data_IF_952401904651
#
_entry.id   IF_952401904651
#
_cell.length_a   1.000
_cell.length_b   1.000
_cell.length_c   1.000
_cell.angle_alpha   90.00
_cell.angle_beta   90.00
_cell.angle_gamma   90.00
#
_symmetry.space_group_name_H-M   'P 1'
#
loop_
_entity.id
_entity.type
_entity.pdbx_description
1 polymer ?
#
# COMPACT_ATOMS: atom_id res chain seq x y z
N UNK A 1 -16.12 12.42 -14.41
CA UNK A 1 -14.79 13.41 -14.14
C UNK A 1 -13.71 11.95 -13.92
N UNK A 2 -12.54 12.01 -14.19
CA UNK A 2 -11.60 10.98 -14.53
C UNK A 2 -10.80 11.79 -13.14
N UNK A 3 -10.57 11.02 -11.91
CA UNK A 3 -9.75 11.59 -10.62
C UNK A 3 -8.08 10.42 -10.93
N UNK A 4 -7.09 11.36 -11.47
CA UNK A 4 -5.77 10.72 -11.78
C UNK A 4 -5.00 11.03 -10.51
N UNK A 5 -4.55 9.24 -10.19
CA UNK A 5 -3.78 9.17 -9.15
C UNK A 5 -2.08 9.47 -9.01
N UNK A 6 -1.40 10.16 -8.84
CA UNK A 6 -0.51 10.88 -9.22
C UNK A 6 0.33 10.14 -8.54
N UNK A 7 0.50 9.17 -7.05
CA UNK A 7 1.03 8.36 -5.93
C UNK A 7 0.55 7.37 -6.02
N UNK A 8 0.95 6.05 -6.19
CA UNK A 8 0.63 4.94 -5.93
C UNK A 8 1.47 4.38 -4.79
N UNK A 9 1.47 4.11 -3.55
CA UNK A 9 2.15 2.95 -2.20
C UNK A 9 1.64 1.78 -1.98
N UNK A 10 2.95 0.59 -2.93
CA UNK A 10 3.24 -0.75 -2.62
C UNK A 10 3.61 -1.11 -1.50
N UNK A 11 2.48 -1.55 0.14
CA UNK A 11 3.20 -2.01 0.74
C UNK A 11 2.59 -3.72 0.86
N UNK A 12 3.19 -4.63 1.76
CA UNK A 12 2.93 -5.75 1.76
C UNK A 12 2.01 -6.17 2.46
N UNK A 13 0.73 -6.64 2.05
CA UNK A 13 -0.85 -6.67 3.40
C UNK A 13 0.15 -7.67 4.69
N UNK A 14 0.82 -8.65 4.66
CA UNK A 14 1.16 -9.12 6.12
C UNK A 14 1.99 -8.10 6.52
N UNK A 15 1.96 -6.89 6.76
CA UNK A 15 3.41 -6.40 7.57
C UNK A 15 2.16 -4.69 8.43
N UNK A 16 1.56 -5.37 9.35
CA UNK A 16 0.94 -4.23 10.02
C UNK A 16 1.62 -3.16 10.61
N UNK A 17 2.97 -3.00 10.87
CA UNK A 17 3.41 -1.67 10.93
C UNK A 17 3.83 -1.14 10.08
N UNK A 18 3.74 -1.21 8.29
CA UNK A 18 3.82 -0.85 7.16
C UNK A 18 2.40 0.04 7.09
N UNK A 19 1.55 -1.18 7.50
CA UNK A 19 -0.16 -0.37 6.76
C UNK A 19 -0.51 0.81 8.34
N UNK A 20 0.00 1.06 9.49
CA UNK A 20 -0.47 1.89 10.35
C UNK A 20 0.56 3.10 9.93
N UNK A 21 1.67 2.91 9.05
CA UNK A 21 2.41 3.77 8.62
C UNK A 21 1.54 4.94 7.28
N UNK A 22 1.54 3.89 6.56
CA UNK A 22 0.54 4.70 5.49
C UNK A 22 -0.37 5.17 5.47
N UNK A 23 -1.49 4.97 6.57
CA UNK A 23 -2.59 5.57 7.08
C UNK A 23 -2.10 7.58 7.14
N UNK A 24 -0.91 7.99 7.38
CA UNK A 24 -0.60 9.07 7.37
C UNK A 24 0.69 9.50 6.30
N UNK A 25 0.53 9.25 5.48
CA UNK A 25 1.47 9.48 4.30
C UNK A 25 0.83 10.16 2.81
N UNK A 26 1.26 11.34 2.50
CA UNK A 26 0.67 11.80 1.58
C UNK A 26 0.53 10.83 0.00
N UNK A 27 -0.20 9.99 0.02
CA UNK A 27 -0.40 9.41 -1.01
C UNK A 27 -1.67 9.14 -1.83
N UNK A 28 -2.19 9.50 -3.06
CA UNK A 28 -3.53 9.40 -3.80
C UNK A 28 -3.80 7.71 -3.42
N UNK A 29 -3.34 6.70 -3.37
CA UNK A 29 -3.49 5.38 -3.43
C UNK A 29 -2.47 4.44 -2.83
N UNK A 30 -3.02 3.49 -1.76
CA UNK A 30 -2.39 2.06 -1.28
C UNK A 30 -2.55 1.32 -1.71
N UNK A 31 -1.79 0.26 -2.22
CA UNK A 31 -1.56 -0.85 -3.33
C UNK A 31 -1.49 -1.87 -2.34
N UNK A 32 -2.33 -3.18 -1.50
CA UNK A 32 -1.59 -4.12 -0.54
C UNK A 32 -1.51 -5.32 -1.66
N UNK A 33 0.08 -5.40 -1.23
CA UNK A 33 0.52 -6.82 -1.85
C UNK A 33 0.16 -7.74 -1.46
N UNK A 34 -0.18 -8.91 -2.04
CA UNK A 34 -0.44 -10.36 -0.89
C UNK A 34 0.30 -11.35 -2.13
N UNK A 35 1.19 -11.13 -2.99
CA UNK A 35 2.01 -11.73 -3.72
C UNK A 35 3.52 -11.62 -3.09
N UNK A 36 4.02 -11.28 -4.15
CA UNK A 36 5.73 -11.41 -4.31
C UNK A 36 6.18 -10.71 -3.00
N UNK A 37 5.70 -9.66 -2.52
CA UNK A 37 6.33 -9.00 -1.11
C UNK A 37 5.45 -9.76 -0.04
N UNK A 38 4.56 -10.78 0.02
CA UNK A 38 4.51 -11.58 1.39
C UNK A 38 5.11 -13.18 1.35
N UNK A 39 5.78 -13.21 2.52
CA UNK A 39 6.12 -14.73 2.54
C UNK A 39 5.14 -15.50 2.66
N UNK A 40 5.36 -17.19 2.01
CA UNK A 40 3.98 -17.95 2.28
C UNK A 40 4.98 -18.18 4.00
N UNK A 41 3.58 -19.00 5.04
CA UNK A 41 4.03 -19.40 6.24
C UNK A 41 4.66 -20.74 6.24
#
# INVERSE_FOLDING_TARGET
MTRPYRSALYIPGSRPRALDKARGLPVDVILFDLEDAVTPD
#
